data_IF_597982683364
#
_entry.id   IF_597982683364
#
_cell.length_a   1.000
_cell.length_b   1.000
_cell.length_c   1.000
_cell.angle_alpha   90.00
_cell.angle_beta   90.00
_cell.angle_gamma   90.00
#
_symmetry.space_group_name_H-M   'P 1'
#
loop_
_entity.id
_entity.type
_entity.pdbx_description
1 polymer ?
#
# COMPACT_ATOMS: atom_id res chain seq x y z
N UNK A 1 -16.22 -4.06 11.37
CA UNK A 1 -16.15 -2.60 11.42
C UNK A 1 -14.64 -1.97 11.38
N UNK A 2 -14.42 -0.99 10.69
CA UNK A 2 -12.87 -0.25 10.50
C UNK A 2 -12.08 -1.29 10.02
N UNK A 3 -12.35 -2.13 9.41
CA UNK A 3 -11.05 -2.74 8.81
C UNK A 3 -10.22 -2.36 7.96
N UNK A 4 -9.16 -1.98 7.57
CA UNK A 4 -7.96 -1.71 5.89
C UNK A 4 -8.27 -3.09 5.21
N UNK A 5 -8.61 -2.99 4.13
CA UNK A 5 -8.36 -3.97 3.00
C UNK A 5 -6.80 -4.41 3.05
N UNK A 6 -6.38 -5.16 3.83
CA UNK A 6 -4.95 -5.01 3.76
C UNK A 6 -4.59 -6.17 2.49
N UNK A 7 -5.52 -7.90 2.60
CA UNK A 7 -5.39 -8.73 1.79
C UNK A 7 -5.64 -8.69 0.63
N UNK A 8 -7.09 -8.13 0.26
CA UNK A 8 -7.26 -7.11 -1.10
C UNK A 8 -6.51 -6.31 -1.28
N UNK A 9 -5.49 -5.33 -1.08
CA UNK A 9 -4.41 -4.21 -1.51
C UNK A 9 -2.89 -5.55 -1.66
N UNK A 10 -2.97 -5.85 -0.90
CA UNK A 10 -1.73 -7.03 -0.98
C UNK A 10 -2.11 -7.71 -2.22
N UNK A 11 -2.98 -8.57 -2.57
CA UNK A 11 -3.61 -9.06 -3.71
C UNK A 11 -3.75 -8.45 -4.57
N UNK A 12 -3.78 -7.57 -5.10
CA UNK A 12 -4.10 -6.09 -6.58
C UNK A 12 -2.29 -5.69 -6.57
N UNK A 13 -1.76 -5.58 -5.66
CA UNK A 13 -0.28 -4.37 -5.78
C UNK A 13 0.84 -5.45 -5.19
N UNK A 14 0.72 -6.58 -4.24
CA UNK A 14 1.73 -7.01 -3.94
C UNK A 14 2.93 -7.32 -4.25
N UNK A 15 2.86 -7.98 -6.10
CA UNK A 15 3.98 -8.14 -6.60
C UNK A 15 3.94 -7.16 -8.01
N UNK A 16 2.97 -5.94 -8.07
CA UNK A 16 3.24 -4.48 -9.02
C UNK A 16 2.86 -3.16 -8.00
N UNK A 17 4.05 -3.19 -7.46
CA UNK A 17 4.36 -1.67 -6.22
C UNK A 17 4.25 -0.43 -7.05
N UNK A 18 4.73 -0.71 -8.64
CA UNK A 18 4.40 0.72 -9.31
C UNK A 18 2.77 0.85 -9.77
N UNK A 19 2.33 0.18 -9.94
CA UNK A 19 0.61 0.06 -9.97
C UNK A 19 0.02 0.68 -8.75
N UNK A 20 0.60 0.28 -7.68
CA UNK A 20 0.20 0.74 -6.00
C UNK A 20 0.34 2.24 -6.21
N UNK A 21 1.53 2.82 -6.24
CA UNK A 21 2.16 4.05 -6.19
C UNK A 21 0.94 5.21 -7.16
N UNK A 22 0.56 4.59 -8.69
CA UNK A 22 -0.31 4.85 -9.54
C UNK A 22 -0.96 5.22 -8.61
N UNK A 23 -2.05 3.79 -8.38
CA UNK A 23 -2.95 3.70 -8.06
C UNK A 23 -3.78 5.04 -7.04
N UNK A 24 -2.65 5.12 -6.00
CA UNK A 24 -2.30 6.59 -5.33
C UNK A 24 -2.14 7.69 -5.40
N UNK A 25 -1.23 7.85 -6.66
CA UNK A 25 -1.30 9.65 -7.32
C UNK A 25 -2.69 9.78 -8.01
N UNK A 26 -3.42 8.61 -8.64
CA UNK A 26 -4.90 8.45 -9.15
C UNK A 26 -5.76 9.08 -8.26
N UNK A 27 -5.32 8.95 -6.86
CA UNK A 27 -6.80 9.24 -5.63
C UNK A 27 -6.54 10.91 -5.49
N UNK A 28 -5.08 11.18 -6.21
CA UNK A 28 -4.72 12.95 -5.30
C UNK A 28 -3.56 12.51 -4.61
N UNK A 29 -3.62 11.70 -4.20
CA UNK A 29 -1.87 11.41 -3.23
C UNK A 29 -0.68 11.72 -3.84
N UNK A 30 0.08 11.91 -2.63
CA UNK A 30 1.94 11.93 -3.13
C UNK A 30 2.60 11.26 -3.00
N UNK A 31 3.66 10.90 -3.27
CA UNK A 31 4.47 10.05 -3.40
C UNK A 31 5.20 9.92 -1.93
N UNK A 32 5.42 8.85 -1.29
CA UNK A 32 6.00 9.14 0.11
C UNK A 32 7.42 8.23 -0.26
N UNK A 33 8.43 8.68 0.00
CA UNK A 33 9.71 7.17 0.01
C UNK A 33 9.87 6.77 1.64
N UNK A 34 8.67 5.70 1.53
CA UNK A 34 9.18 4.57 2.91
C UNK A 34 8.18 3.16 2.15
N UNK A 35 8.92 1.85 2.73
CA UNK A 35 9.18 0.76 2.10
C UNK A 35 9.66 0.81 0.41
N UNK A 36 8.94 -0.37 0.03
CA UNK A 36 9.40 -0.29 -1.80
C UNK A 36 8.49 1.31 -2.74
N UNK A 37 7.81 1.42 -2.20
CA UNK A 37 6.16 2.21 -2.70
C UNK A 37 5.61 2.79 -1.60
N UNK A 38 5.15 4.07 -1.61
CA UNK A 38 4.32 4.72 -0.87
C UNK A 38 3.90 5.84 -1.21
N UNK A 39 2.55 6.51 -0.56
CA UNK A 39 1.66 7.50 -1.07
C UNK A 39 0.92 8.05 0.20
N UNK A 40 0.78 9.59 0.66
CA UNK A 40 0.18 9.60 1.69
C UNK A 40 -1.36 10.23 1.02
N UNK A 41 -2.49 9.93 1.47
CA UNK A 41 -3.88 11.42 0.97
C UNK A 41 -4.12 11.90 2.24
N UNK A 42 -4.28 13.39 1.68
CA UNK A 42 -4.99 14.14 2.97
C UNK A 42 -6.44 13.83 2.85
N UNK A 43 -7.10 13.09 3.52
CA UNK A 43 -8.52 12.90 3.82
C UNK A 43 -8.70 13.79 4.91
N UNK A 44 -8.03 13.91 5.82
CA UNK A 44 -8.19 14.99 6.66
C UNK A 44 -7.46 15.92 6.88
N UNK A 45 -8.41 17.04 7.26
CA UNK A 45 -7.10 18.81 7.03
C UNK A 45 -5.69 18.84 7.74
N UNK A 46 -5.35 18.17 8.86
CA UNK A 46 -4.06 18.05 8.96
C UNK A 46 -3.67 16.57 9.29
N UNK A 47 -3.91 15.85 8.82
CA UNK A 47 -3.87 14.30 9.05
C UNK A 47 -3.52 13.44 7.90
N UNK A 48 -2.49 13.91 7.15
CA UNK A 48 -2.19 12.90 6.14
C UNK A 48 -2.02 11.06 6.52
N UNK A 49 -2.78 10.13 5.55
CA UNK A 49 -2.93 8.94 5.76
C UNK A 49 -1.90 8.34 4.92
N UNK A 50 -0.69 7.76 5.30
CA UNK A 50 0.44 7.52 4.42
C UNK A 50 -0.33 5.30 4.66
N UNK A 51 -0.21 5.37 3.23
CA UNK A 51 0.11 4.26 2.57
C UNK A 51 1.39 3.44 2.28
N UNK A 52 1.94 2.51 3.06
CA UNK A 52 3.29 1.80 2.68
C UNK A 52 3.24 0.68 2.30
N UNK A 53 3.56 0.40 0.81
CA UNK A 53 3.76 -1.49 0.28
C UNK A 53 4.91 -1.89 0.84
N UNK A 54 5.06 -2.81 1.24
CA UNK A 54 6.48 -3.89 1.40
C UNK A 54 5.95 -4.64 0.53
N UNK A 55 6.95 -5.03 -0.94
CA UNK A 55 7.18 -5.79 -1.30
C UNK A 55 7.76 -7.49 -1.03
N UNK A 56 6.94 -8.32 -0.88
CA UNK A 56 7.05 -9.38 -0.48
C UNK A 56 8.65 -10.34 -1.32
N UNK A 57 9.22 -10.87 -1.24
CA UNK A 57 10.32 -11.62 -1.23
C UNK A 57 10.20 -13.25 -0.83
N UNK A 58 11.24 -13.53 -1.70
CA UNK A 58 10.94 -15.54 -1.61
C UNK A 58 11.33 -15.68 0.24
N UNK A 59 12.38 -14.92 1.39
CA UNK A 59 12.19 -15.25 2.30
C UNK A 59 10.85 -14.50 3.23
N UNK A 60 10.66 -13.60 2.83
CA UNK A 60 9.52 -12.70 3.27
C UNK A 60 8.28 -12.65 2.38
N UNK A 61 7.66 -13.32 2.50
CA UNK A 61 6.20 -13.13 1.40
C UNK A 61 5.33 -12.23 2.15
N UNK A 62 4.99 -11.86 1.24
CA UNK A 62 3.77 -10.30 1.75
C UNK A 62 2.62 -10.95 2.81
N UNK A 63 2.33 -10.35 3.53
CA UNK A 63 1.63 -10.61 5.09
C UNK A 63 0.34 -11.90 5.14
N UNK A 64 -0.72 -11.63 3.69
CA UNK A 64 -1.44 -11.89 3.67
C UNK A 64 -1.23 -13.43 2.44
N UNK A 65 -0.15 -13.56 1.81
CA UNK A 65 0.58 -14.50 1.59
C UNK A 65 0.67 -15.95 2.53
N UNK A 66 0.86 -15.65 3.61
CA UNK A 66 1.28 -16.97 4.76
C UNK A 66 -0.37 -17.17 5.11
N UNK A 67 -1.06 -17.19 4.46
CA UNK A 67 -2.66 -17.68 4.91
C UNK A 67 -3.24 -18.97 4.09
N UNK A 68 -2.40 -19.75 3.78
CA UNK A 68 -2.77 -21.38 3.52
C UNK A 68 -2.30 -22.35 4.24
#
# INVERSE_FOLDING_TARGET
>A
PHHLPVEEMESLYGRDPEAFLKAGKGLGGSEVLYGDKGFALEVFSKIPLAYVLWKGDEEFPPPGERAL
#
